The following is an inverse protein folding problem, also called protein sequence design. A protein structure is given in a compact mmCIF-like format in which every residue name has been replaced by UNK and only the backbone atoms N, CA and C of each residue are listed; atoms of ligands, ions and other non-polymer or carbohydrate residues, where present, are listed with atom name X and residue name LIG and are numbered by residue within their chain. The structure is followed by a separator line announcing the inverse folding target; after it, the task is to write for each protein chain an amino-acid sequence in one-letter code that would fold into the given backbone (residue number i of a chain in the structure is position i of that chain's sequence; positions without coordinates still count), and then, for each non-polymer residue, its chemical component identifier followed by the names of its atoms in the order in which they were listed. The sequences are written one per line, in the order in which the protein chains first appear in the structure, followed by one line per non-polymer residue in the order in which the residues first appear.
data_IF_529664753381
#
_entry.id   IF_529664753381
#
_cell.length_a   1.000
_cell.length_b   1.000
_cell.length_c   1.000
_cell.angle_alpha   90.00
_cell.angle_beta   90.00
_cell.angle_gamma   90.00
#
_symmetry.space_group_name_H-M   'P 1'
#
loop_
_entity.id
_entity.type
_entity.pdbx_description
1 polymer ?
#
# COMPACT_ATOMS: atom_id res chain seq x y z
N UNK A 1 -28.12 59.01 -1.23
CA UNK A 1 -28.43 58.22 -2.27
C UNK A 1 -27.64 57.22 -2.30
N UNK A 2 -27.92 56.05 -1.65
CA UNK A 2 -27.10 54.59 -2.03
C UNK A 2 -25.99 54.59 -1.62
N UNK A 3 -26.02 53.53 0.14
CA UNK A 3 -26.37 52.52 0.32
C UNK A 3 -25.52 51.58 0.07
N UNK A 4 -24.16 51.01 0.79
CA UNK A 4 -23.98 49.67 0.59
C UNK A 4 -23.09 49.47 -0.55
N UNK A 5 -21.95 48.58 0.30
CA UNK A 5 -20.99 47.24 -0.29
C UNK A 5 -19.87 47.36 0.78
N UNK A 6 -19.83 46.40 1.73
CA UNK A 6 -19.33 45.15 2.01
C UNK A 6 -17.68 45.57 2.53
N UNK A 7 -16.55 45.75 3.75
CA UNK A 7 -16.50 44.87 4.76
C UNK A 7 -16.07 43.51 3.81
N UNK A 8 -14.84 42.78 3.46
CA UNK A 8 -14.29 41.73 3.57
C UNK A 8 -12.45 42.12 3.53
N UNK A 9 -11.82 41.98 4.34
CA UNK A 9 -10.21 41.04 3.84
C UNK A 9 -9.68 41.47 3.09
N UNK A 10 -8.41 42.46 3.89
CA UNK A 10 -6.75 42.40 3.64
C UNK A 10 -6.47 40.71 3.38
N UNK A 11 -5.42 41.03 2.40
CA UNK A 11 -4.28 39.71 2.62
C UNK A 11 -4.67 39.02 0.86
N UNK A 12 -4.05 39.19 -0.22
CA UNK A 12 -3.30 39.07 -0.77
C UNK A 12 -2.29 37.40 -0.89
N UNK A 13 -2.81 36.55 -1.62
CA UNK A 13 -1.70 35.82 -2.08
C UNK A 13 -2.07 35.46 -3.76
N UNK A 14 -1.33 36.26 -4.44
CA UNK A 14 -1.11 36.27 -5.63
C UNK A 14 -0.33 35.04 -6.23
N UNK A 15 -1.09 34.60 -6.77
CA UNK A 15 -0.04 32.95 -7.85
C UNK A 15 -0.69 31.96 -8.44
N UNK A 16 -0.83 33.19 -9.73
CA UNK A 16 -1.54 32.61 -10.86
C UNK A 16 -1.08 31.01 -11.53
N UNK A 17 -2.29 30.79 -11.97
CA UNK A 17 -2.68 29.23 -12.57
C UNK A 17 -1.74 29.14 -13.96
N UNK A 18 -0.78 28.18 -14.13
CA UNK A 18 -0.95 27.63 -14.91
C UNK A 18 -1.82 26.36 -15.47
N UNK A 19 -2.61 26.33 -16.82
CA UNK A 19 -3.21 25.40 -16.67
C UNK A 19 -3.02 24.78 -18.12
N UNK A 20 -2.96 23.47 -17.83
CA UNK A 20 -2.95 22.05 -18.67
C UNK A 20 -2.70 21.98 -20.13
N UNK A 21 -2.41 20.96 -20.83
CA UNK A 21 -2.72 20.52 -22.24
C UNK A 21 -1.30 20.35 -22.88
N UNK A 22 -0.57 19.06 -23.73
CA UNK A 22 -1.68 17.69 -23.95
C UNK A 22 0.23 16.88 -24.37
N UNK A 23 -0.79 15.44 -23.68
CA UNK A 23 -0.48 14.40 -24.37
C UNK A 23 -0.12 14.28 -25.36
N UNK A 24 1.73 13.28 -25.22
CA UNK A 24 2.06 12.05 -26.30
C UNK A 24 2.10 10.83 -25.66
N UNK A 25 1.34 10.49 -26.19
CA UNK A 25 0.84 8.58 -26.45
C UNK A 25 2.37 7.82 -26.08
N UNK A 26 2.06 6.99 -24.74
CA UNK A 26 2.95 5.84 -24.63
C UNK A 26 2.83 5.06 -23.51
N UNK A 27 2.28 3.85 -23.35
CA UNK A 27 1.54 3.32 -22.69
C UNK A 27 2.43 2.85 -21.63
N UNK A 28 1.84 3.25 -20.39
CA UNK A 28 2.24 2.55 -19.02
C UNK A 28 1.54 3.21 -18.23
N UNK A 29 0.11 2.77 -18.36
CA UNK A 29 -1.17 3.23 -17.21
C UNK A 29 -0.43 2.91 -15.41
N UNK A 30 -0.52 3.82 -14.50
CA UNK A 30 -0.55 3.47 -13.32
C UNK A 30 0.76 3.59 -12.50
N UNK A 31 1.78 4.69 -12.85
CA UNK A 31 2.06 5.81 -11.73
C UNK A 31 1.52 5.70 -10.31
N UNK A 32 1.25 4.91 -9.65
CA UNK A 32 1.04 5.36 -8.18
C UNK A 32 2.38 5.46 -7.82
N UNK A 33 2.61 6.14 -6.94
CA UNK A 33 3.75 6.75 -6.39
C UNK A 33 4.31 5.70 -5.39
N UNK A 34 5.00 5.04 -5.50
CA UNK A 34 5.37 4.13 -4.52
C UNK A 34 5.99 4.73 -3.34
N UNK A 35 4.92 4.86 -2.47
CA UNK A 35 5.49 5.29 -0.81
C UNK A 35 6.34 4.11 -0.60
N UNK A 36 7.52 4.87 -0.58
CA UNK A 36 8.81 4.29 0.18
C UNK A 36 8.48 3.41 1.55
N UNK A 37 8.23 1.93 0.98
CA UNK A 37 8.16 1.18 1.93
C UNK A 37 9.46 0.82 2.93
N UNK A 38 9.62 0.59 3.76
CA UNK A 38 10.82 0.22 4.55
C UNK A 38 11.61 -0.41 3.69
N UNK A 39 12.75 -0.77 2.80
CA UNK A 39 13.61 -1.33 1.97
C UNK A 39 13.93 -2.37 2.86
N UNK A 40 13.28 -3.73 3.26
CA UNK A 40 13.58 -5.21 3.44
C UNK A 40 15.14 -5.23 3.09
N UNK A 41 16.03 -5.58 4.18
CA UNK A 41 17.29 -5.94 3.48
C UNK A 41 17.42 -7.42 3.64
N UNK A 42 15.86 -7.92 3.15
CA UNK A 42 16.48 -9.15 2.39
C UNK A 42 15.69 -9.38 1.36
N UNK A 43 15.92 -9.82 0.39
CA UNK A 43 15.60 -9.65 -0.86
C UNK A 43 14.61 -10.61 -1.17
N UNK A 44 12.90 -10.72 -0.37
CA UNK A 44 11.82 -11.01 -1.12
C UNK A 44 11.41 -10.47 -2.52
N UNK A 45 11.57 -11.32 -3.60
CA UNK A 45 10.38 -10.61 -4.88
C UNK A 45 9.01 -10.86 -4.59
N UNK A 46 8.21 -10.45 -4.72
CA UNK A 46 7.16 -10.07 -4.70
C UNK A 46 6.77 -10.43 -6.10
N UNK A 47 5.60 -11.51 -5.98
CA UNK A 47 5.29 -12.11 -7.49
C UNK A 47 4.62 -11.20 -8.03
N UNK A 48 3.65 -9.95 -7.60
CA UNK A 48 2.93 -8.70 -8.54
C UNK A 48 2.94 -7.39 -7.23
N UNK A 49 2.62 -6.24 -7.69
CA UNK A 49 2.33 -5.26 -7.30
C UNK A 49 1.39 -5.16 -6.20
N UNK A 50 1.51 -4.71 -4.99
CA UNK A 50 0.79 -4.02 -3.88
C UNK A 50 -0.54 -3.35 -4.40
N UNK A 51 -0.83 -3.54 -5.90
CA UNK A 51 -1.93 -2.64 -6.09
C UNK A 51 -2.59 -3.78 -7.37
N UNK A 52 -2.23 -4.76 -7.38
CA UNK A 52 -2.80 -6.29 -8.49
C UNK A 52 -3.14 -6.94 -7.26
N UNK A 53 -2.39 -6.99 -6.16
CA UNK A 53 -2.60 -8.35 -5.19
C UNK A 53 -4.27 -8.68 -5.13
N UNK A 54 -4.37 -10.10 -4.91
CA UNK A 54 -5.74 -10.35 -4.55
C UNK A 54 -5.28 -11.23 -2.86
N UNK A 55 -4.23 -11.14 -2.57
CA UNK A 55 -4.53 -11.16 -0.61
C UNK A 55 -3.00 -10.44 -0.80
N UNK A 56 -3.36 -9.92 0.68
CA UNK A 56 -1.51 -9.42 1.09
C UNK A 56 -1.46 -10.04 2.57
N UNK A 57 -0.20 -10.78 2.75
CA UNK A 57 -0.01 -11.34 4.02
C UNK A 57 0.75 -10.22 4.80
N UNK A 58 0.81 -9.79 5.84
CA UNK A 58 1.39 -8.85 6.90
C UNK A 58 1.16 -9.31 8.57
N UNK A 59 1.85 -8.86 9.62
CA UNK A 59 1.32 -9.39 10.73
C UNK A 59 0.08 -8.46 11.00
N UNK A 60 -0.62 -9.60 12.04
CA UNK A 60 -1.72 -8.60 12.75
C UNK A 60 -2.02 -9.87 14.31
N UNK A 61 -1.93 -8.82 15.51
CA UNK A 61 -2.30 -9.35 16.84
C UNK A 61 -1.45 -10.56 17.02
N UNK A 62 -0.12 -10.67 16.23
CA UNK A 62 1.48 -11.31 16.71
C UNK A 62 1.10 -12.34 15.77
N UNK A 63 0.03 -12.23 14.97
CA UNK A 63 -0.02 -13.77 14.25
C UNK A 63 -0.17 -13.47 12.97
N UNK A 64 0.59 -14.22 11.42
CA UNK A 64 0.27 -14.04 10.34
C UNK A 64 -1.18 -14.01 9.61
N UNK A 65 -1.52 -12.97 8.86
CA UNK A 65 -3.10 -12.78 8.64
C UNK A 65 -2.77 -12.23 6.66
N UNK A 66 -4.31 -12.91 6.58
CA UNK A 66 -4.23 -12.51 5.10
C UNK A 66 -5.17 -11.72 4.79
N UNK A 67 -5.12 -10.65 3.83
CA UNK A 67 -5.88 -9.51 3.72
C UNK A 67 -6.47 -9.11 2.40
N UNK A 68 -7.55 -8.76 2.16
CA UNK A 68 -7.75 -8.80 0.87
C UNK A 68 -7.14 -7.16 0.02
N UNK A 69 -6.70 -6.62 0.36
CA UNK A 69 -5.79 -5.61 -0.03
C UNK A 69 -4.81 -4.90 1.27
N UNK A 70 -3.75 -4.09 0.60
CA UNK A 70 -3.04 -2.99 1.94
C UNK A 70 -3.49 -2.70 2.63
N UNK A 71 -4.81 -1.50 2.08
CA UNK A 71 -5.02 -0.36 2.80
C UNK A 71 -6.95 -0.98 4.38
N UNK A 72 -6.86 -2.58 4.03
CA UNK A 72 -7.44 -3.44 5.04
C UNK A 72 -7.40 -3.15 6.23
N UNK A 73 -8.29 -2.75 7.69
CA UNK A 73 -8.18 -2.95 8.49
C UNK A 73 -7.72 -4.14 9.45
N UNK A 74 -9.20 -5.10 8.89
CA UNK A 74 -9.74 -6.39 9.26
C UNK A 74 -9.23 -7.61 8.47
N UNK A 75 -8.05 -8.42 9.06
CA UNK A 75 -7.75 -9.36 7.91
C UNK A 75 -8.90 -10.63 7.31
N UNK A 76 -9.01 -11.06 6.32
CA UNK A 76 -10.08 -12.18 5.52
C UNK A 76 -9.76 -13.44 6.30
N UNK A 77 -8.34 -14.02 6.45
CA UNK A 77 -8.43 -15.12 7.26
C UNK A 77 -7.14 -14.67 7.66
N UNK A 78 -7.39 -15.24 9.60
CA UNK A 78 -6.18 -14.98 10.52
C UNK A 78 -5.68 -16.34 10.65
N UNK A 79 -4.15 -16.99 10.47
CA UNK A 79 -3.47 -18.29 10.78
C UNK A 79 -3.24 -18.47 11.96
N UNK A 80 -3.03 -19.12 12.28
CA UNK A 80 -2.11 -20.04 13.72
C UNK A 80 -0.80 -19.69 13.40
N UNK A 81 0.01 -19.09 12.39
CA UNK A 81 0.83 -18.94 12.57
C UNK A 81 2.00 -17.39 13.19
N UNK A 82 2.50 -17.51 14.63
CA UNK A 82 2.73 -16.85 15.49
C UNK A 82 4.17 -15.76 14.46
N UNK A 83 3.87 -14.99 14.07
CA UNK A 83 5.57 -14.07 13.28
C UNK A 83 6.53 -13.75 14.71
N UNK A 84 6.49 -14.11 15.80
CA UNK A 84 7.40 -14.83 16.86
C UNK A 84 8.65 -15.80 16.56
N UNK A 85 7.80 -16.73 15.99
CA UNK A 85 8.60 -17.79 15.88
C UNK A 85 9.51 -18.28 14.56
N UNK A 86 8.63 -17.21 13.82
CA UNK A 86 9.12 -17.00 12.18
C UNK A 86 11.11 -16.12 12.20
N UNK A 87 11.18 -16.24 10.87
CA UNK A 87 13.03 -15.94 11.16
C UNK A 87 12.73 -14.32 11.20
N UNK A 88 13.60 -13.69 11.32
CA UNK A 88 13.74 -11.98 11.26
C UNK A 88 13.60 -11.12 9.76
N UNK A 89 14.09 -12.08 9.06
CA UNK A 89 13.89 -11.48 7.23
C UNK A 89 11.90 -11.63 7.26
N UNK A 90 11.60 -13.12 7.39
CA UNK A 90 10.20 -13.30 7.03
C UNK A 90 9.28 -12.22 7.98
N UNK A 91 9.58 -11.35 9.32
CA UNK A 91 9.26 -10.65 10.25
C UNK A 91 9.45 -9.14 9.51
N UNK A 92 10.88 -9.06 9.24
CA UNK A 92 10.69 -7.70 7.80
C UNK A 92 9.62 -7.71 6.55
N UNK A 93 9.98 -9.22 6.49
CA UNK A 93 8.92 -8.70 4.77
C UNK A 93 7.17 -8.69 5.35
N UNK A 94 6.68 -9.25 6.40
CA UNK A 94 5.60 -9.02 6.79
C UNK A 94 4.72 -7.97 6.89
N UNK A 95 6.15 -6.67 7.54
CA UNK A 95 5.98 -5.94 8.24
C UNK A 95 5.62 -4.70 7.18
N UNK A 96 6.46 -5.22 5.85
CA UNK A 96 6.45 -4.75 4.32
C UNK A 96 5.05 -4.64 3.63
N UNK A 97 4.84 -5.61 3.98
CA UNK A 97 3.04 -6.31 3.04
C UNK A 97 3.46 -7.21 1.81
N UNK A 98 2.89 -8.57 2.04
CA UNK A 98 3.28 -9.88 0.63
C UNK A 98 2.24 -9.34 0.33
N UNK A 99 2.67 -9.27 -1.74
CA UNK A 99 1.28 -9.08 -2.24
C UNK A 99 1.73 -10.62 -3.18
N UNK A 100 0.24 -11.07 -2.83
CA UNK A 100 0.28 -12.30 -3.75
C UNK A 100 -1.06 -12.18 -4.44
N UNK A 101 -1.09 -12.67 -5.65
CA UNK A 101 -1.96 -12.46 -7.17
C UNK A 101 -2.74 -13.70 -7.16
N UNK A 102 -2.32 -15.10 -6.40
CA UNK A 102 -2.90 -16.54 -6.76
C UNK A 102 -2.60 -16.97 -5.29
N UNK A 103 -3.91 -17.93 -5.53
CA UNK A 103 -4.18 -18.57 -3.86
C UNK A 103 -3.48 -19.61 -3.96
N UNK A 104 -2.89 -20.33 -4.81
CA UNK A 104 -1.58 -21.46 -4.78
C UNK A 104 -0.77 -21.10 -3.98
N UNK A 105 -0.12 -19.82 -4.65
CA UNK A 105 1.13 -19.38 -3.83
C UNK A 105 1.07 -18.80 -2.59
N UNK A 106 -0.23 -18.26 -2.41
CA UNK A 106 -0.41 -17.69 -1.12
C UNK A 106 -0.18 -19.27 0.44
N UNK A 107 -0.96 -20.19 -0.49
CA UNK A 107 -1.17 -21.70 0.31
C UNK A 107 0.70 -21.80 0.53
N UNK A 108 1.27 -22.06 -0.51
CA UNK A 108 2.23 -22.76 -0.67
C UNK A 108 3.38 -21.11 0.33
N UNK A 109 3.44 -20.44 0.40
CA UNK A 109 3.94 -19.61 1.54
C UNK A 109 3.82 -19.37 2.68
N UNK A 110 2.32 -19.62 3.18
CA UNK A 110 1.63 -20.33 4.66
C UNK A 110 2.77 -21.76 4.75
N UNK A 111 2.64 -22.31 3.91
CA UNK A 111 3.04 -24.18 4.16
C UNK A 111 4.50 -23.53 4.64
N UNK A 112 5.23 -22.74 4.11
CA UNK A 112 6.70 -22.48 4.00
C UNK A 112 7.22 -21.88 5.66
N UNK A 113 6.24 -20.75 5.57
CA UNK A 113 5.96 -20.27 6.93
C UNK A 113 5.67 -20.70 8.20
N UNK A 114 5.25 -21.75 8.27
CA UNK A 114 3.76 -22.74 9.30
C UNK A 114 4.88 -24.05 9.66
N UNK A 115 6.40 -24.08 9.23
CA UNK A 115 7.21 -25.18 9.99
C UNK A 115 8.01 -24.61 10.86
#
# INVERSE_FOLDING_TARGET
MKLWTKLAGTALIAGTAAVCAAAAIGGISSAAEPKAVPTAEFDYVPSCSLAEAEYVLREYEGCVAVFSSVGDVSPVSLTDIEVSTLRDADRQILKTGLAVSDREELLTLLEDLGT
#
